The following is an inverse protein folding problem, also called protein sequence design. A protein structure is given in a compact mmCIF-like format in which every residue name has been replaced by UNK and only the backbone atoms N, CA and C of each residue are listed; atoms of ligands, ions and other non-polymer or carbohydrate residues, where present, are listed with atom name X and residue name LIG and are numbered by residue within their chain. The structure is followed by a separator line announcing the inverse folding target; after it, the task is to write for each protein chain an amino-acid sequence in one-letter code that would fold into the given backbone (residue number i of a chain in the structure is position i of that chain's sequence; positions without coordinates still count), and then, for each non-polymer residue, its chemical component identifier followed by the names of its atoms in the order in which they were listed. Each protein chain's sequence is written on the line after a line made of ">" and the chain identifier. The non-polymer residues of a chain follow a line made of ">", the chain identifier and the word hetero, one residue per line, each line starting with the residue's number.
data_IF_996901247527
#
_entry.id   IF_996901247527
#
_cell.length_a   1.000
_cell.length_b   1.000
_cell.length_c   1.000
_cell.angle_alpha   90.00
_cell.angle_beta   90.00
_cell.angle_gamma   90.00
#
_symmetry.space_group_name_H-M   'P 1'
#
loop_
_entity.id
_entity.type
_entity.pdbx_description
1 polymer ?
#
# COMPACT_ATOMS: atom_id res chain seq x y z
N UNK A 1 -20.99 -9.06 30.45
CA UNK A 1 -20.71 -9.90 29.45
C UNK A 1 -20.37 -9.43 28.06
N UNK A 2 -21.22 -8.09 27.57
CA UNK A 2 -21.43 -7.10 26.27
C UNK A 2 -20.14 -6.00 26.51
N UNK A 3 -19.03 -5.82 28.10
CA UNK A 3 -18.49 -5.14 27.95
C UNK A 3 -17.27 -5.59 27.90
N UNK A 4 -16.67 -6.66 27.75
CA UNK A 4 -15.34 -6.97 27.84
C UNK A 4 -14.99 -7.15 26.47
N UNK A 5 -15.96 -7.34 25.34
CA UNK A 5 -16.01 -7.19 23.77
C UNK A 5 -15.52 -5.87 23.23
N UNK A 6 -15.31 -4.85 23.62
CA UNK A 6 -15.16 -3.96 23.21
C UNK A 6 -13.50 -3.36 23.71
N UNK A 7 -12.59 -4.01 24.74
CA UNK A 7 -11.73 -3.67 25.66
C UNK A 7 -10.59 -4.39 25.19
N UNK A 8 -11.24 -5.49 23.79
CA UNK A 8 -9.80 -5.67 22.97
C UNK A 8 -9.57 -4.64 22.17
N UNK A 9 -8.33 -3.48 22.90
CA UNK A 9 -8.02 -3.07 22.28
C UNK A 9 -7.09 -3.17 21.20
N UNK A 10 -7.01 -2.41 20.40
CA UNK A 10 -5.99 -2.21 19.40
C UNK A 10 -4.42 -3.09 19.63
N UNK A 11 -4.14 -2.90 20.81
CA UNK A 11 -3.11 -2.94 21.87
C UNK A 11 -3.09 -4.59 21.57
N UNK A 12 -3.77 -5.19 21.52
CA UNK A 12 -3.43 -6.64 22.09
C UNK A 12 -3.81 -7.06 20.57
N UNK A 13 -3.97 -6.92 19.43
CA UNK A 13 -4.20 -6.97 17.74
C UNK A 13 -2.72 -6.41 17.06
N UNK A 14 -2.15 -5.94 18.00
CA UNK A 14 -0.96 -5.93 16.84
C UNK A 14 0.29 -6.14 17.51
N UNK A 15 1.14 -6.59 17.05
CA UNK A 15 2.44 -7.50 17.81
C UNK A 15 3.65 -6.22 18.34
N UNK A 16 3.52 -6.52 19.52
CA UNK A 16 4.13 -5.48 20.77
C UNK A 16 5.56 -6.20 20.62
N UNK A 17 6.25 -5.81 19.88
CA UNK A 17 7.86 -6.29 20.58
C UNK A 17 8.24 -5.66 21.70
N UNK A 18 7.72 -6.59 22.74
CA UNK A 18 8.44 -6.27 24.10
C UNK A 18 9.51 -6.76 24.39
N UNK A 19 10.31 -5.96 24.31
CA UNK A 19 12.01 -6.51 24.64
C UNK A 19 11.74 -5.71 26.15
N UNK A 20 11.86 -6.72 27.38
CA UNK A 20 12.00 -6.37 28.83
C UNK A 20 13.48 -5.93 28.79
N UNK A 21 13.39 -4.76 29.45
CA UNK A 21 15.00 -4.30 30.15
C UNK A 21 15.56 -3.09 29.36
N UNK A 22 15.20 -2.01 29.10
CA UNK A 22 16.22 -0.75 29.58
C UNK A 22 15.42 0.54 30.16
N UNK A 23 15.76 0.80 30.90
CA UNK A 23 14.80 2.53 31.91
C UNK A 23 14.62 3.56 31.16
N UNK A 24 14.28 3.29 29.30
CA UNK A 24 13.73 4.56 29.01
C UNK A 24 12.10 4.02 28.83
N UNK A 25 11.35 4.09 28.82
CA UNK A 25 9.97 3.71 27.98
C UNK A 25 9.80 4.33 27.10
N UNK A 26 10.25 3.36 25.92
CA UNK A 26 10.01 3.58 24.07
C UNK A 26 8.49 3.45 24.38
N UNK A 27 7.90 4.70 24.40
CA UNK A 27 6.62 4.61 23.60
C UNK A 27 5.96 3.99 22.55
N UNK A 28 4.95 3.13 22.69
CA UNK A 28 4.42 2.05 21.38
C UNK A 28 4.49 3.17 20.45
N UNK A 29 3.83 2.98 19.26
CA UNK A 29 3.54 3.23 18.10
C UNK A 29 2.17 3.81 18.35
N UNK A 30 1.03 3.40 18.89
CA UNK A 30 -0.15 3.99 19.32
C UNK A 30 0.22 5.15 20.23
N UNK A 31 0.98 4.95 21.20
CA UNK A 31 1.18 5.56 22.37
C UNK A 31 1.81 7.39 21.60
N UNK A 32 2.98 7.01 20.54
CA UNK A 32 3.60 7.89 19.70
C UNK A 32 2.28 8.95 18.83
N UNK A 33 0.83 7.62 18.38
CA UNK A 33 0.31 8.48 17.35
C UNK A 33 -0.51 9.47 18.42
N UNK A 34 -1.14 9.15 18.83
CA UNK A 34 -2.02 9.60 20.03
C UNK A 34 -1.67 10.96 20.44
N UNK A 35 0.03 11.08 21.13
CA UNK A 35 0.31 12.40 21.48
C UNK A 35 0.36 13.45 20.04
N UNK A 36 -0.06 12.79 19.12
CA UNK A 36 0.11 13.60 17.71
C UNK A 36 -0.55 15.16 17.84
N UNK A 37 0.28 16.38 17.24
CA UNK A 37 -0.66 17.50 17.11
C UNK A 37 -1.23 17.74 15.59
N UNK A 38 -1.98 17.20 15.39
CA UNK A 38 -2.90 16.96 14.17
C UNK A 38 -3.37 18.44 13.93
N UNK A 39 -3.04 18.89 12.64
CA UNK A 39 -3.48 19.99 11.97
C UNK A 39 -5.06 19.85 11.25
N UNK A 40 -6.04 20.53 11.58
CA UNK A 40 -7.35 20.13 10.52
C UNK A 40 -6.69 19.91 9.11
N UNK A 41 -7.40 19.23 8.64
CA UNK A 41 -7.27 18.60 7.26
C UNK A 41 -6.84 19.80 6.11
N UNK A 42 -7.90 20.63 6.54
CA UNK A 42 -8.21 22.07 5.75
C UNK A 42 -6.66 22.86 5.49
N UNK A 43 -5.90 22.94 6.78
CA UNK A 43 -4.72 23.91 6.71
C UNK A 43 -3.59 22.89 6.04
N UNK A 44 -4.01 21.66 5.95
CA UNK A 44 -2.86 20.99 5.37
C UNK A 44 -3.33 20.98 3.65
N UNK A 45 -4.44 21.20 3.08
CA UNK A 45 -5.22 21.23 1.91
C UNK A 45 -4.42 22.62 1.63
N UNK A 46 -5.09 23.28 2.17
CA UNK A 46 -4.45 24.83 1.96
C UNK A 46 -2.95 25.58 1.88
N UNK A 47 -1.77 24.72 2.57
CA UNK A 47 -0.70 24.44 2.68
C UNK A 47 0.03 24.06 1.14
N UNK A 48 -1.15 23.30 1.05
CA UNK A 48 -0.78 21.95 -0.90
C UNK A 48 -1.34 23.49 -1.60
N UNK A 49 -2.18 24.44 -1.68
CA UNK A 49 -2.59 25.60 -2.52
C UNK A 49 -3.87 24.76 -2.85
N UNK A 50 -4.88 24.05 -2.31
CA UNK A 50 -5.98 23.56 -2.71
C UNK A 50 -6.85 24.61 -2.57
N UNK A 51 -7.57 24.56 -3.13
CA UNK A 51 -8.49 25.37 -2.63
C UNK A 51 -9.70 24.68 -1.87
N UNK A 52 -10.76 25.19 -0.72
CA UNK A 52 -11.65 24.90 0.31
C UNK A 52 -12.58 23.98 -0.83
N UNK A 53 -12.70 24.54 -2.09
CA UNK A 53 -14.32 24.06 -2.65
C UNK A 53 -14.35 22.88 -3.09
N UNK A 54 -12.48 22.57 -3.40
CA UNK A 54 -12.30 21.08 -4.07
C UNK A 54 -11.62 19.92 -2.82
N UNK A 55 -12.00 20.21 -1.23
CA UNK A 55 -11.86 19.49 -0.36
C UNK A 55 -13.27 18.96 0.05
N UNK A 56 -13.36 17.49 0.03
CA UNK A 56 -14.73 17.26 0.67
C UNK A 56 -14.44 16.49 1.91
N UNK A 57 -14.43 16.75 2.63
CA UNK A 57 -14.02 16.54 4.39
C UNK A 57 -14.77 15.10 4.85
N UNK A 58 -14.27 14.20 5.37
CA UNK A 58 -14.73 12.98 6.24
C UNK A 58 -14.17 12.86 7.69
N UNK A 59 -14.47 14.60 8.22
CA UNK A 59 -13.95 14.67 9.84
C UNK A 59 -12.90 15.84 9.57
N UNK A 60 -12.73 15.96 10.80
CA UNK A 60 -11.62 16.83 11.02
C UNK A 60 -10.37 16.86 10.44
N UNK A 61 -10.02 15.39 10.28
CA UNK A 61 -8.19 15.02 10.15
C UNK A 61 -8.68 14.59 8.91
N UNK A 62 -8.95 13.89 7.97
CA UNK A 62 -9.13 13.49 6.59
C UNK A 62 -10.23 14.20 5.65
N UNK A 63 -9.80 13.69 4.61
CA UNK A 63 -10.58 14.23 3.43
C UNK A 63 -9.97 13.68 2.15
N UNK A 64 -11.61 13.64 1.15
CA UNK A 64 -11.22 13.52 -0.46
C UNK A 64 -11.01 14.66 -1.06
N UNK A 65 -10.87 14.72 -2.41
CA UNK A 65 -10.45 16.05 -3.25
C UNK A 65 -11.51 15.40 -4.38
N UNK A 66 -11.79 16.53 -5.31
CA UNK A 66 -12.90 16.83 -5.90
C UNK A 66 -12.14 16.57 -7.33
N UNK A 67 -13.17 15.73 -8.26
CA UNK A 67 -12.81 15.17 -9.56
C UNK A 67 -12.10 16.41 -10.35
N UNK A 68 -12.70 17.54 -10.23
CA UNK A 68 -12.30 18.61 -10.66
C UNK A 68 -11.33 19.59 -10.40
N UNK A 69 -10.53 19.30 -9.59
CA UNK A 69 -9.00 19.31 -8.90
C UNK A 69 -7.93 18.90 -10.20
N UNK A 70 -8.46 17.97 -10.16
CA UNK A 70 -7.47 17.36 -11.37
C UNK A 70 -7.25 18.08 -12.83
N UNK A 71 -8.62 18.72 -13.44
CA UNK A 71 -8.40 19.26 -14.57
C UNK A 71 -7.67 21.14 -14.04
N UNK A 72 -8.22 21.31 -12.75
CA UNK A 72 -7.36 22.51 -12.50
C UNK A 72 -6.28 22.53 -12.38
N UNK A 73 -4.83 21.45 -12.21
CA UNK A 73 -3.73 21.17 -12.10
C UNK A 73 -3.01 20.51 -13.93
N UNK A 74 -4.13 20.20 -14.51
CA UNK A 74 -3.29 19.76 -15.59
C UNK A 74 -2.28 20.19 -16.23
N UNK A 75 -2.02 21.89 -16.36
CA UNK A 75 -1.13 22.28 -16.94
C UNK A 75 -0.01 22.20 -16.34
N UNK A 76 -0.11 21.89 -14.62
CA UNK A 76 1.06 22.06 -14.07
C UNK A 76 1.90 21.35 -13.89
N UNK A 77 3.09 21.71 -13.71
CA UNK A 77 4.21 21.22 -14.12
C UNK A 77 4.42 19.67 -12.87
N UNK A 78 4.78 18.39 -13.25
CA UNK A 78 5.02 17.59 -12.27
C UNK A 78 6.76 17.64 -11.35
N UNK A 79 6.28 17.52 -10.09
CA UNK A 79 7.43 17.22 -9.07
C UNK A 79 8.18 16.10 -9.66
N UNK A 80 9.20 15.89 -8.81
CA UNK A 80 9.97 15.26 -9.07
C UNK A 80 9.36 13.36 -8.17
N UNK A 81 9.68 12.33 -9.09
CA UNK A 81 8.99 10.94 -8.26
C UNK A 81 10.17 10.41 -7.50
N UNK A 82 10.21 10.19 -6.78
CA UNK A 82 10.93 8.52 -5.58
C UNK A 82 10.61 7.87 -5.29
N UNK A 83 11.17 6.32 -5.88
CA UNK A 83 10.35 5.40 -5.31
C UNK A 83 11.38 5.02 -4.40
N UNK A 84 10.74 4.38 -3.27
CA UNK A 84 11.00 3.76 -2.30
C UNK A 84 10.73 1.95 -2.32
N UNK A 85 11.85 1.24 -2.06
CA UNK A 85 11.75 -0.49 -2.38
C UNK A 85 13.02 -0.77 -1.48
N UNK A 86 12.43 -1.95 -1.16
CA UNK A 86 13.95 -2.62 -0.41
C UNK A 86 14.17 -4.00 -0.83
N UNK A 87 14.84 -4.52 -0.58
CA UNK A 87 14.99 -5.77 -0.54
C UNK A 87 14.35 -6.95 -0.18
N UNK A 88 14.95 -8.35 -0.44
CA UNK A 88 13.95 -8.85 -0.22
C UNK A 88 13.60 -9.11 1.20
N UNK A 89 11.95 -9.03 1.58
CA UNK A 89 11.33 -9.15 2.62
C UNK A 89 11.89 -9.87 3.50
N UNK A 90 12.47 -9.93 4.97
CA UNK A 90 12.45 -10.73 6.21
C UNK A 90 11.60 -10.74 7.38
N UNK A 91 11.79 -11.69 7.78
CA UNK A 91 10.98 -12.40 9.26
C UNK A 91 11.29 -10.78 10.41
N UNK A 92 12.26 -9.80 10.14
CA UNK A 92 11.99 -9.09 10.64
C UNK A 92 11.88 -7.45 10.27
N UNK A 93 11.19 -7.94 8.43
CA UNK A 93 11.09 -6.14 8.12
C UNK A 93 12.11 -4.94 7.79
N UNK A 94 11.58 -4.71 6.85
CA UNK A 94 13.51 -3.18 6.36
C UNK A 94 12.52 -2.16 6.64
N UNK A 95 11.56 -2.06 7.12
CA UNK A 95 10.89 -0.66 7.45
C UNK A 95 10.72 0.56 6.15
N UNK A 96 10.25 -0.30 4.71
CA UNK A 96 10.07 0.52 3.62
C UNK A 96 9.47 2.00 4.35
N UNK A 97 7.96 1.66 4.83
CA UNK A 97 6.80 3.12 4.85
C UNK A 97 7.56 3.37 5.80
N UNK A 98 8.36 3.27 7.14
CA UNK A 98 8.66 3.82 8.26
C UNK A 98 9.93 5.06 7.35
N UNK A 99 10.71 4.64 6.93
CA UNK A 99 11.65 5.43 6.03
C UNK A 99 11.27 6.53 4.61
N UNK A 100 9.44 6.26 4.14
CA UNK A 100 9.54 6.80 3.03
C UNK A 100 8.33 7.65 3.94
N UNK A 101 8.02 7.72 5.31
CA UNK A 101 7.55 8.89 5.84
C UNK A 101 8.58 9.58 5.94
N UNK A 102 9.44 9.06 6.87
CA UNK A 102 10.51 9.80 7.96
C UNK A 102 11.57 10.53 6.53
N UNK A 103 11.54 9.96 5.35
CA UNK A 103 12.26 10.90 4.01
C UNK A 103 11.21 12.03 3.59
N UNK A 104 9.98 12.31 3.84
CA UNK A 104 9.30 13.10 3.43
C UNK A 104 9.41 14.43 4.46
N UNK A 105 9.37 13.73 5.79
CA UNK A 105 9.23 14.66 6.67
C UNK A 105 10.87 15.08 6.84
N UNK A 106 11.57 14.70 6.51
CA UNK A 106 13.04 15.31 6.87
C UNK A 106 13.08 16.35 5.71
N UNK A 107 12.42 15.67 4.36
CA UNK A 107 12.52 16.97 3.35
C UNK A 107 11.42 18.24 3.54
N UNK A 108 11.08 18.03 3.98
CA UNK A 108 9.65 19.13 4.42
C UNK A 108 10.48 19.97 5.48
N UNK A 109 11.14 19.74 6.34
CA UNK A 109 11.88 20.70 7.56
C UNK A 109 12.77 21.02 6.64
N UNK A 110 13.57 20.72 5.74
CA UNK A 110 14.92 20.93 4.69
C UNK A 110 14.36 22.27 3.63
N UNK A 111 12.68 22.43 3.88
CA UNK A 111 12.39 23.45 3.00
C UNK A 111 12.07 22.97 1.66
N UNK A 112 11.95 21.63 1.23
CA UNK A 112 11.62 20.80 -0.21
C UNK A 112 9.89 20.47 0.58
N UNK A 113 9.32 20.98 -0.48
CA UNK A 113 7.83 20.80 -0.99
C UNK A 113 7.70 18.69 -1.34
N UNK A 114 7.92 18.34 -0.39
CA UNK A 114 7.51 16.55 -0.58
C UNK A 114 6.48 16.28 -0.12
N UNK A 115 5.78 15.25 -0.78
CA UNK A 115 4.63 14.97 -0.52
C UNK A 115 4.83 13.11 -0.80
N UNK A 116 3.65 12.89 0.14
CA UNK A 116 3.72 11.30 0.26
C UNK A 116 2.35 10.88 -0.76
N UNK A 117 2.71 9.27 -1.30
CA UNK A 117 2.01 8.88 -1.47
C UNK A 117 1.92 7.06 -1.91
N UNK A 118 0.98 6.41 -0.67
CA UNK A 118 1.27 5.77 0.38
C UNK A 118 -0.19 4.63 -0.44
N UNK A 119 -0.20 3.37 -0.39
CA UNK A 119 -0.88 2.64 -0.18
C UNK A 119 -2.32 2.29 1.50
N UNK A 120 -3.26 1.98 0.93
CA UNK A 120 -4.38 1.91 2.27
C UNK A 120 -4.04 0.18 2.45
N UNK A 121 -4.12 0.60 4.01
CA UNK A 121 -4.18 -0.66 4.48
C UNK A 121 -5.49 -1.13 4.68
N UNK A 122 -5.35 -2.89 4.28
CA UNK A 122 -6.31 -3.99 4.44
C UNK A 122 -6.68 -4.32 5.80
N UNK A 123 -7.92 -4.96 6.19
CA UNK A 123 -8.78 -5.43 8.15
C UNK A 123 -7.53 -6.23 8.49
N UNK A 124 -7.17 -7.31 6.90
CA UNK A 124 -6.71 -8.93 7.17
C UNK A 124 -5.47 -8.72 7.28
N UNK A 125 -4.80 -8.20 6.83
CA UNK A 125 -3.15 -7.58 7.27
C UNK A 125 -3.34 -6.97 8.82
N UNK A 126 -3.33 -6.03 9.11
CA UNK A 126 -4.11 -5.03 10.02
C UNK A 126 -4.31 -5.88 11.58
N UNK A 127 -5.31 -6.85 11.64
CA UNK A 127 -5.81 -7.91 12.63
C UNK A 127 -4.60 -9.36 12.23
N UNK A 128 -3.44 -9.56 11.63
CA UNK A 128 -2.88 -10.54 11.61
C UNK A 128 -1.35 -10.38 12.07
N UNK A 129 -0.42 -11.51 11.59
CA UNK A 129 0.74 -10.58 12.25
C UNK A 129 1.42 -9.59 11.54
N UNK A 130 0.66 -8.96 10.41
CA UNK A 130 1.92 -7.77 9.45
C UNK A 130 1.38 -6.40 10.98
N UNK A 131 0.41 -6.51 11.47
CA UNK A 131 -0.03 -5.28 11.63
C UNK A 131 -0.43 -4.08 11.11
N UNK A 132 -0.69 -3.23 11.34
CA UNK A 132 -1.26 -1.75 10.66
C UNK A 132 0.28 -1.04 9.51
N UNK A 133 -0.13 -0.41 8.35
CA UNK A 133 0.69 0.00 7.74
C UNK A 133 0.59 1.43 7.98
N UNK A 134 0.83 2.37 9.08
CA UNK A 134 0.60 3.34 8.82
C UNK A 134 2.06 4.44 9.06
N UNK A 135 3.36 3.37 9.02
CA UNK A 135 4.68 3.50 9.68
C UNK A 135 5.30 3.17 10.57
N UNK A 136 5.89 3.60 11.08
CA UNK A 136 6.45 3.18 12.78
C UNK A 136 7.44 4.21 13.64
N UNK A 137 7.18 4.24 14.73
CA UNK A 137 8.05 4.91 16.18
C UNK A 137 7.40 6.41 15.45
N UNK A 138 8.40 7.49 14.93
CA UNK A 138 8.11 8.85 14.55
C UNK A 138 8.02 9.41 13.30
N UNK A 139 7.79 8.11 12.59
CA UNK A 139 7.46 8.10 11.41
C UNK A 139 6.20 7.45 10.69
N UNK A 140 5.06 8.33 11.12
CA UNK A 140 3.95 7.96 10.77
C UNK A 140 2.84 8.42 9.89
N UNK A 141 1.87 7.97 9.80
CA UNK A 141 1.26 8.51 8.92
C UNK A 141 -0.59 8.56 10.02
N UNK A 142 -1.20 9.33 9.91
CA UNK A 142 -1.91 9.99 10.99
C UNK A 142 -3.37 10.60 10.81
N UNK A 143 -4.42 9.92 11.05
CA UNK A 143 -4.83 9.39 12.01
C UNK A 143 -5.10 7.53 12.03
N UNK A 144 -4.24 7.39 12.90
CA UNK A 144 -3.64 5.92 12.87
C UNK A 144 -4.70 4.92 12.45
N UNK A 145 -5.37 5.07 13.35
CA UNK A 145 -6.37 3.99 13.51
C UNK A 145 -7.69 4.30 12.49
N UNK A 146 -8.31 5.21 12.17
CA UNK A 146 -8.75 5.63 11.20
C UNK A 146 -8.47 4.64 10.10
N UNK A 147 -6.98 5.31 9.58
CA UNK A 147 -6.27 4.45 8.11
C UNK A 147 -5.75 3.28 8.35
N UNK A 148 -6.10 3.04 9.50
CA UNK A 148 -5.67 1.42 10.01
C UNK A 148 -7.27 0.28 9.79
N UNK A 149 -8.27 1.07 9.92
CA UNK A 149 -9.56 0.14 10.31
C UNK A 149 -10.51 0.54 8.60
N UNK A 150 -11.73 1.43 8.93
CA UNK A 150 -12.38 1.66 7.70
C UNK A 150 -12.30 2.92 7.39
N UNK A 151 -11.28 3.81 7.48
CA UNK A 151 -11.41 5.20 7.15
C UNK A 151 -12.02 5.93 6.16
N UNK A 152 -12.11 5.80 5.17
CA UNK A 152 -13.05 6.60 4.33
C UNK A 152 -13.91 6.01 4.04
N UNK A 153 -14.34 4.16 3.82
CA UNK A 153 -15.21 3.43 3.33
C UNK A 153 -14.47 2.47 2.17
N UNK A 154 -13.50 2.99 1.27
CA UNK A 154 -12.97 2.46 -0.05
C UNK A 154 -12.79 1.21 0.00
N UNK A 155 -12.05 -0.07 0.88
CA UNK A 155 -12.78 -1.29 0.54
C UNK A 155 -14.09 -1.58 0.94
N UNK A 156 -15.11 -1.00 1.85
CA UNK A 156 -16.30 -1.80 1.38
C UNK A 156 -16.75 -1.35 0.27
N UNK A 157 -16.58 -0.24 -0.46
CA UNK A 157 -17.36 -0.09 -1.48
C UNK A 157 -16.58 -0.77 -2.52
N UNK A 158 -15.13 -1.40 -2.48
CA UNK A 158 -14.68 -2.23 -3.55
C UNK A 158 -15.16 -3.68 -3.18
N UNK A 159 -15.65 -3.85 -2.01
CA UNK A 159 -16.07 -5.31 -1.87
C UNK A 159 -17.24 -5.49 -2.05
N UNK A 160 -18.07 -4.38 -1.78
CA UNK A 160 -19.67 -4.12 -2.35
C UNK A 160 -19.74 -4.26 -3.96
N UNK A 161 -18.91 -3.52 -4.68
CA UNK A 161 -19.17 -3.50 -6.46
C UNK A 161 -18.44 -4.84 -6.82
N UNK A 162 -17.61 -5.52 -5.77
CA UNK A 162 -16.96 -7.24 -6.37
C UNK A 162 -17.98 -7.98 -6.31
N UNK A 163 -18.86 -8.11 -5.00
CA UNK A 163 -19.64 -9.01 -4.88
C UNK A 163 -21.21 -8.66 -5.55
N UNK A 164 -21.02 -7.68 -6.06
CA UNK A 164 -22.78 -7.14 -6.91
C UNK A 164 -22.51 -7.68 -7.87
N UNK A 165 -21.39 -7.95 -8.76
CA UNK A 165 -20.82 -8.36 -10.18
C UNK A 165 -21.05 -10.37 -9.58
N UNK A 166 -21.01 -10.30 -8.39
CA UNK A 166 -21.21 -12.23 -8.06
C UNK A 166 -22.79 -12.52 -8.39
N UNK A 167 -23.03 -11.28 -7.76
CA UNK A 167 -24.25 -11.60 -7.25
C UNK A 167 -25.50 -11.60 -8.49
N UNK A 168 -24.41 -10.62 -9.55
CA UNK A 168 -25.09 -10.84 -11.24
C UNK A 168 -25.11 -11.86 -11.61
N UNK A 169 -24.19 -11.90 -12.14
CA UNK A 169 -23.87 -13.58 -12.55
C UNK A 169 -24.74 -14.67 -12.17
N UNK A 170 -24.71 -14.64 -10.53
CA UNK A 170 -25.63 -15.88 -10.40
C UNK A 170 -27.01 -15.79 -10.08
N UNK A 171 -27.65 -14.47 -10.43
CA UNK A 171 -28.82 -14.11 -10.89
C UNK A 171 -29.39 -14.02 -12.32
N UNK A 172 -28.43 -13.94 -13.03
CA UNK A 172 -28.33 -14.11 -14.63
C UNK A 172 -28.72 -15.80 -14.87
N UNK A 173 -27.76 -16.45 -14.57
CA UNK A 173 -27.97 -17.73 -14.21
C UNK A 173 -29.56 -18.45 -13.84
N UNK A 174 -30.17 -17.99 -12.72
CA UNK A 174 -31.30 -18.35 -12.29
C UNK A 174 -32.62 -17.73 -13.32
N UNK A 175 -32.60 -16.75 -13.53
CA UNK A 175 -33.64 -16.02 -14.39
C UNK A 175 -33.72 -15.91 -16.13
N UNK A 176 -33.28 -17.39 -16.37
CA UNK A 176 -32.97 -17.97 -17.74
C UNK A 176 -31.51 -18.20 -18.34
N UNK A 177 -30.85 -17.78 -17.84
CA UNK A 177 -29.08 -18.04 -18.12
C UNK A 177 -29.14 -17.90 -19.76
N UNK A 178 -29.69 -16.39 -20.15
CA UNK A 178 -29.68 -16.15 -22.16
C UNK A 178 -27.79 -15.81 -22.33
N UNK A 179 -27.20 -16.07 -21.77
CA UNK A 179 -25.96 -15.76 -22.02
C UNK A 179 -24.83 -17.24 -22.10
N UNK A 180 -26.07 -18.17 -21.59
CA UNK A 180 -25.47 -19.74 -21.72
C UNK A 180 -24.11 -20.07 -20.44
N UNK A 181 -24.30 -19.27 -19.62
CA UNK A 181 -22.92 -19.24 -18.41
C UNK A 181 -22.75 -20.47 -17.79
N UNK A 182 -21.64 -21.12 -18.61
CA UNK A 182 -21.28 -22.45 -17.68
C UNK A 182 -20.37 -22.30 -16.40
N UNK A 183 -21.32 -22.65 -15.48
CA UNK A 183 -21.45 -22.71 -13.95
C UNK A 183 -19.99 -23.02 -13.24
N UNK A 184 -19.56 -24.39 -14.00
CA UNK A 184 -18.57 -24.60 -13.79
C UNK A 184 -16.95 -23.97 -13.98
N UNK A 185 -17.22 -22.90 -15.15
CA UNK A 185 -16.11 -21.83 -15.49
C UNK A 185 -16.35 -20.81 -15.50
N UNK A 186 -16.57 -20.07 -14.01
CA UNK A 186 -17.05 -19.10 -14.02
C UNK A 186 -15.69 -18.40 -12.74
N UNK A 187 -15.03 -17.54 -13.36
CA UNK A 187 -13.97 -17.26 -12.48
C UNK A 187 -13.59 -16.27 -11.79
N UNK A 188 -14.81 -15.17 -11.73
CA UNK A 188 -14.43 -14.41 -11.03
C UNK A 188 -14.95 -15.06 -9.39
N UNK A 189 -14.42 -14.11 -8.50
CA UNK A 189 -14.55 -14.81 -7.32
C UNK A 189 -15.37 -13.63 -6.20
N UNK A 190 -16.08 -14.02 -5.39
CA UNK A 190 -16.68 -12.77 -4.21
C UNK A 190 -15.33 -12.16 -3.67
N UNK A 191 -15.76 -11.23 -2.36
CA UNK A 191 -14.53 -10.83 -1.41
C UNK A 191 -14.83 -10.34 -0.38
N UNK A 192 -13.77 -10.53 0.51
CA UNK A 192 -14.14 -9.93 1.63
C UNK A 192 -12.74 -9.23 2.66
N UNK A 193 -12.60 -8.31 3.13
CA UNK A 193 -11.77 -7.68 3.63
C UNK A 193 -10.97 -8.20 4.98
N UNK A 194 -10.97 -9.20 5.06
CA UNK A 194 -10.38 -10.30 6.35
C UNK A 194 -9.98 -11.51 5.45
N UNK A 195 -8.48 -12.00 6.30
CA UNK A 195 -7.91 -13.35 5.77
C UNK A 195 -9.00 -14.22 7.02
N UNK A 196 -9.33 -15.14 5.97
CA UNK A 196 -10.21 -16.18 6.07
C UNK A 196 -10.03 -17.29 5.11
N UNK A 197 -9.18 -18.30 5.71
CA UNK A 197 -9.29 -19.75 5.28
C UNK A 197 -10.38 -20.78 4.90
N UNK A 198 -11.10 -20.71 5.69
CA UNK A 198 -12.57 -21.46 5.91
C UNK A 198 -13.37 -21.04 4.44
N UNK A 199 -13.18 -19.91 4.03
CA UNK A 199 -14.26 -19.24 2.56
C UNK A 199 -13.33 -19.55 0.77
N UNK A 200 -12.02 -20.26 1.51
CA UNK A 200 -11.28 -20.53 0.22
C UNK A 200 -11.82 -21.24 -1.09
N UNK A 201 -12.62 -22.64 -0.30
CA UNK A 201 -13.56 -23.06 -1.46
C UNK A 201 -14.88 -23.60 -0.36
N UNK A 202 -15.74 -23.10 -1.49
CA UNK A 202 -17.20 -23.49 -0.32
C UNK A 202 -17.85 -23.85 -1.61
N UNK A 203 -19.39 -23.90 -1.44
CA UNK A 203 -20.69 -24.02 -1.89
C UNK A 203 -21.84 -23.19 -1.99
N UNK A 204 -22.04 -22.67 -3.15
CA UNK A 204 -22.88 -21.42 -2.72
C UNK A 204 -24.33 -22.04 -3.42
N UNK A 205 -25.49 -21.19 -3.00
CA UNK A 205 -26.59 -22.05 -3.82
C UNK A 205 -27.61 -22.80 -3.30
N UNK A 206 -27.05 -23.35 -2.43
CA UNK A 206 -27.58 -24.33 -1.45
C UNK A 206 -29.37 -23.51 -1.13
N UNK A 207 -30.01 -24.54 -0.10
CA UNK A 207 -31.44 -24.21 0.02
C UNK A 207 -32.50 -24.11 -0.96
N UNK A 208 -32.41 -25.19 -1.81
CA UNK A 208 -33.65 -24.82 -2.55
C UNK A 208 -33.75 -24.11 -3.77
N UNK A 209 -34.69 -23.84 -4.92
CA UNK A 209 -34.34 -23.98 -6.17
C UNK A 209 -34.70 -22.05 -6.29
N UNK A 210 -35.57 -20.99 -5.07
CA UNK A 210 -35.25 -19.92 -5.36
C UNK A 210 -33.36 -19.32 -4.89
N UNK A 211 -33.06 -19.92 -4.11
CA UNK A 211 -31.74 -19.72 -4.05
C UNK A 211 -30.33 -19.23 -4.89
N UNK A 212 -30.56 -19.98 -5.75
CA UNK A 212 -29.91 -20.26 -7.32
C UNK A 212 -28.99 -21.35 -7.50
N UNK A 213 -27.97 -21.44 -8.28
CA UNK A 213 -28.03 -22.75 -8.98
C UNK A 213 -26.61 -23.09 -7.84
N UNK A 214 -26.70 -24.58 -6.94
CA UNK A 214 -25.28 -24.85 -6.58
C UNK A 214 -23.91 -24.97 -7.16
N UNK A 215 -23.24 -24.02 -7.15
CA UNK A 215 -21.80 -24.35 -7.42
C UNK A 215 -20.69 -24.14 -6.25
N UNK A 216 -19.60 -24.09 -6.98
CA UNK A 216 -18.27 -23.87 -6.13
C UNK A 216 -17.88 -22.16 -6.38
N UNK A 217 -17.82 -21.64 -5.38
CA UNK A 217 -16.99 -20.47 -5.40
C UNK A 217 -16.01 -19.86 -4.58
N UNK A 218 -15.90 -18.75 -3.82
CA UNK A 218 -14.65 -18.62 -2.84
C UNK A 218 -14.71 -17.17 -2.54
N UNK A 219 -14.00 -16.64 -1.43
CA UNK A 219 -13.78 -15.61 -1.24
C UNK A 219 -12.30 -15.21 -1.18
N UNK A 220 -12.05 -14.85 -1.91
CA UNK A 220 -10.70 -13.57 -1.57
C UNK A 220 -10.48 -12.64 -0.86
N UNK A 221 -9.59 -12.16 -0.37
CA UNK A 221 -9.43 -10.64 0.17
C UNK A 221 -9.12 -9.67 -0.61
N UNK A 222 -10.18 -8.65 -0.02
CA UNK A 222 -10.63 -7.44 -0.94
C UNK A 222 -9.46 -6.62 -1.98
N UNK A 223 -8.39 -6.45 -1.15
CA UNK A 223 -7.36 -6.17 -1.93
C UNK A 223 -6.62 -6.84 -2.94
N UNK A 224 -6.78 -8.55 -3.10
CA UNK A 224 -6.53 -9.03 -4.20
C UNK A 224 -7.70 -9.49 -5.24
N UNK A 225 -8.34 -8.34 -5.32
CA UNK A 225 -10.03 -8.52 -6.24
C UNK A 225 -9.29 -7.94 -6.98
N UNK A 226 -9.40 -8.05 -8.46
CA UNK A 226 -9.29 -7.26 -9.65
C UNK A 226 -9.90 -6.06 -9.80
N UNK A 227 -11.06 -5.91 -8.71
CA UNK A 227 -11.86 -4.37 -8.76
C UNK A 227 -10.86 -2.91 -7.85
N UNK A 228 -10.43 -3.68 -6.97
CA UNK A 228 -8.87 -3.00 -6.56
C UNK A 228 -7.97 -2.84 -7.19
N UNK A 229 -7.76 -3.61 -7.84
CA UNK A 229 -6.39 -3.23 -9.00
C UNK A 229 -6.66 -2.19 -10.27
N UNK A 230 -7.99 -2.75 -10.80
CA UNK A 230 -8.65 -1.64 -11.71
C UNK A 230 -9.04 -0.13 -10.94
N UNK A 231 -9.25 -0.12 -9.85
CA UNK A 231 -9.43 1.09 -9.53
C UNK A 231 -8.40 1.89 -9.13
N UNK A 232 -7.07 0.92 -8.82
CA UNK A 232 -5.89 1.42 -8.74
C UNK A 232 -5.13 2.41 -10.06
N UNK A 233 -5.36 1.80 -10.95
CA UNK A 233 -5.06 1.97 -12.73
C UNK A 233 -5.73 2.54 -13.09
N UNK A 234 -7.02 2.80 -12.54
CA UNK A 234 -7.95 3.67 -13.23
C UNK A 234 -7.58 5.08 -13.84
N UNK A 235 -7.76 6.11 -14.90
CA UNK A 235 -7.57 7.14 -14.63
C UNK A 235 -8.90 8.60 -14.48
N UNK A 236 -10.03 7.92 -14.29
CA UNK A 236 -10.94 8.22 -14.39
C UNK A 236 -12.18 7.67 -14.40
N UNK A 237 -13.69 8.22 -14.06
CA UNK A 237 -14.62 7.13 -13.72
C UNK A 237 -15.18 6.97 -15.16
N UNK A 238 -14.79 7.17 -16.41
CA UNK A 238 -14.74 6.41 -17.74
C UNK A 238 -14.15 5.04 -17.93
N UNK A 239 -13.04 5.81 -17.32
CA UNK A 239 -11.51 4.11 -17.47
C UNK A 239 -11.97 3.89 -16.94
N UNK A 240 -12.59 3.79 -15.57
CA UNK A 240 -12.61 3.15 -14.28
C UNK A 240 -14.33 1.94 -14.98
N UNK A 241 -15.04 2.91 -15.62
CA UNK A 241 -16.46 1.93 -15.91
C UNK A 241 -15.88 1.01 -17.33
N UNK A 242 -15.43 1.23 -18.31
CA UNK A 242 -14.26 0.76 -19.43
C UNK A 242 -13.73 -0.42 -18.96
N UNK A 243 -12.55 -0.34 -17.80
CA UNK A 243 -12.03 -1.41 -17.41
C UNK A 243 -13.08 -2.25 -16.86
N UNK A 244 -13.71 -2.32 -15.84
CA UNK A 244 -14.56 -3.29 -15.30
C UNK A 244 -15.57 -3.76 -16.07
N UNK A 245 -16.39 -2.94 -17.25
CA UNK A 245 -16.44 -3.90 -18.24
C UNK A 245 -16.08 -4.89 -19.24
N UNK A 246 -14.62 -4.90 -19.34
CA UNK A 246 -13.60 -5.89 -19.76
C UNK A 246 -13.29 -7.00 -18.81
N UNK A 247 -13.71 -7.15 -17.54
CA UNK A 247 -13.48 -7.86 -16.57
C UNK A 247 -14.00 -9.73 -17.26
N UNK A 248 -13.11 -10.29 -17.85
CA UNK A 248 -13.78 -11.66 -17.75
C UNK A 248 -14.38 -12.62 -16.42
N UNK A 249 -15.28 -12.82 -16.58
CA UNK A 249 -16.04 -13.53 -15.59
C UNK A 249 -16.54 -15.09 -15.75
N UNK A 250 -16.25 -15.55 -16.70
CA UNK A 250 -16.11 -17.26 -16.93
C UNK A 250 -16.21 -16.93 -18.56
N UNK A 251 -17.16 -18.42 -18.63
CA UNK A 251 -17.39 -18.81 -19.86
C UNK A 251 -18.88 -19.61 -20.26
N UNK A 252 -19.01 -19.91 -21.51
CA UNK A 252 -20.06 -19.87 -21.67
C UNK A 252 -19.99 -21.82 -22.34
N UNK A 253 -21.04 -21.76 -22.39
CA UNK A 253 -21.23 -23.60 -22.47
C UNK A 253 -20.59 -24.06 -23.77
N UNK A 254 -19.96 -23.23 -24.79
CA UNK A 254 -19.78 -23.05 -26.31
C UNK A 254 -18.25 -22.92 -26.12
N UNK A 255 -17.72 -22.58 -24.90
CA UNK A 255 -16.42 -22.16 -24.50
C UNK A 255 -16.18 -20.65 -24.90
N UNK A 256 -16.93 -19.64 -25.46
CA UNK A 256 -16.65 -18.31 -26.10
C UNK A 256 -16.74 -17.58 -24.22
N UNK A 257 -15.36 -16.52 -24.13
CA UNK A 257 -15.74 -15.44 -23.06
C UNK A 257 -16.48 -14.73 -22.76
N UNK A 258 -16.81 -14.65 -21.25
CA UNK A 258 -18.09 -13.74 -21.24
C UNK A 258 -17.57 -12.75 -20.41
N UNK A 259 -18.14 -11.33 -20.41
CA UNK A 259 -17.47 -10.65 -19.54
C UNK A 259 -18.33 -9.61 -18.96
N UNK A 260 -18.17 -8.81 -18.08
CA UNK A 260 -19.03 -8.01 -16.90
C UNK A 260 -19.90 -7.24 -17.79
N UNK A 261 -19.35 -6.52 -18.93
CA UNK A 261 -20.13 -5.77 -19.59
C UNK A 261 -21.33 -6.59 -19.97
N UNK A 262 -21.14 -7.34 -20.41
CA UNK A 262 -22.36 -8.92 -21.47
C UNK A 262 -23.69 -8.65 -20.25
N UNK A 263 -23.46 -8.35 -19.10
CA UNK A 263 -24.21 -8.63 -18.02
C UNK A 263 -25.12 -7.13 -17.21
N UNK A 264 -24.63 -6.00 -18.38
CA UNK A 264 -25.07 -5.00 -18.28
C UNK A 264 -24.82 -3.78 -16.54
N UNK A 265 -23.76 -4.94 -15.89
CA UNK A 265 -23.87 -4.06 -14.29
C UNK A 265 -22.49 -3.23 -14.19
N UNK A 266 -21.66 -3.01 -15.07
CA UNK A 266 -20.78 -2.05 -14.84
C UNK A 266 -21.08 -0.59 -14.54
N UNK A 267 -22.39 0.27 -14.85
CA UNK A 267 -22.66 1.56 -14.53
C UNK A 267 -23.10 1.39 -13.19
N UNK A 268 -23.98 0.01 -12.50
CA UNK A 268 -23.99 0.27 -11.01
C UNK A 268 -22.56 0.23 -10.06
N UNK A 269 -21.53 -0.44 -10.57
CA UNK A 269 -20.65 -0.74 -9.71
C UNK A 269 -19.78 0.54 -10.11
N UNK A 270 -19.78 1.17 -11.22
CA UNK A 270 -19.14 2.47 -11.01
C UNK A 270 -19.74 3.41 -10.14
N UNK A 271 -21.16 3.38 -9.99
CA UNK A 271 -21.24 4.35 -9.18
C UNK A 271 -21.25 4.12 -7.42
N UNK A 272 -21.23 2.60 -7.40
CA UNK A 272 -20.75 2.21 -5.66
C UNK A 272 -19.20 2.22 -6.19
N UNK A 273 -18.26 2.70 -6.65
CA UNK A 273 -16.49 3.39 -6.75
C UNK A 273 -16.83 4.61 -6.25
N UNK A 274 -17.82 5.48 -7.16
CA UNK A 274 -17.43 6.78 -7.29
C UNK A 274 -16.83 7.79 -6.42
N UNK A 275 -17.04 7.36 -5.36
CA UNK A 275 -16.32 8.42 -4.02
C UNK A 275 -14.74 7.35 -3.86
N UNK A 276 -15.40 6.07 -3.70
CA UNK A 276 -13.61 5.26 -3.56
C UNK A 276 -12.16 5.86 -4.41
N UNK A 277 -12.98 6.22 -5.74
CA UNK A 277 -12.01 6.80 -7.06
C UNK A 277 -10.85 7.83 -6.94
N UNK A 278 -11.62 8.40 -5.54
CA UNK A 278 -10.68 9.88 -4.83
C UNK A 278 -9.62 9.84 -4.10
N UNK A 279 -8.73 10.48 -4.15
CA UNK A 279 -7.72 9.97 -3.43
C UNK A 279 -8.08 10.63 -1.94
N UNK A 280 -7.38 9.84 -0.86
CA UNK A 280 -7.75 10.30 0.89
C UNK A 280 -6.28 11.34 1.00
N UNK A 281 -6.61 12.19 1.59
CA UNK A 281 -6.24 13.29 2.18
C UNK A 281 -5.45 13.31 3.75
N UNK A 282 -4.38 12.67 3.86
CA UNK A 282 -4.16 12.95 5.17
C UNK A 282 -2.83 13.85 5.58
N UNK A 283 -2.32 13.27 6.99
CA UNK A 283 -0.70 14.05 7.25
C UNK A 283 0.21 12.75 7.92
N UNK A 284 1.17 13.44 8.03
CA UNK A 284 1.81 12.53 9.70
C UNK A 284 2.05 13.03 10.73
N UNK A 285 3.02 12.51 11.54
CA UNK A 285 2.89 13.22 12.91
C UNK A 285 3.78 14.67 12.69
N UNK A 286 4.38 15.02 11.71
CA UNK A 286 4.93 16.53 11.34
C UNK A 286 4.17 17.01 10.47
N UNK A 287 3.23 16.91 10.24
CA UNK A 287 2.20 17.34 9.20
C UNK A 287 2.48 17.89 8.04
N UNK A 288 3.12 16.48 7.41
CA UNK A 288 3.97 16.44 5.89
C UNK A 288 2.42 16.13 5.26
N UNK A 289 1.61 16.67 3.74
CA UNK A 289 0.61 16.02 3.67
C UNK A 289 0.95 14.73 2.89
N UNK A 290 0.03 13.82 2.69
CA UNK A 290 -0.26 12.01 2.49
C UNK A 290 -0.90 11.59 1.89
N UNK A 291 -1.14 11.55 0.67
CA UNK A 291 -1.90 10.21 0.37
C UNK A 291 -1.88 8.85 0.37
N UNK A 292 -3.07 8.47 1.36
CA UNK A 292 -3.23 7.20 1.56
C UNK A 292 -4.84 6.30 0.51
N UNK A 293 -4.29 5.85 -0.84
CA UNK A 293 -5.32 5.56 -1.96
C UNK A 293 -5.01 4.15 -2.13
N UNK A 294 -5.75 3.20 -2.56
CA UNK A 294 -5.77 1.67 -3.20
C UNK A 294 -4.79 0.61 -2.25
N UNK A 295 -5.02 -0.76 -2.57
CA UNK A 295 -3.64 -0.94 -1.34
C UNK A 295 -3.81 -2.59 -2.19
N UNK A 296 -3.41 -2.42 -3.36
CA UNK A 296 -3.09 -4.00 -4.39
C UNK A 296 -2.14 -5.29 -3.45
N UNK A 297 -2.59 -6.23 -3.45
CA UNK A 297 -1.34 -7.08 -3.17
C UNK A 297 -0.09 -7.06 -4.40
N UNK A 298 0.86 -7.02 -4.05
CA UNK A 298 2.41 -7.17 -4.88
C UNK A 298 2.13 -8.50 -5.91
N UNK A 299 1.50 -9.46 -4.84
CA UNK A 299 2.19 -10.86 -5.08
C UNK A 299 0.54 -11.24 -5.94
N UNK A 300 -0.50 -10.77 -5.85
CA UNK A 300 -1.45 -10.60 -6.63
C UNK A 300 -1.47 -9.43 -7.71
N UNK A 301 -1.37 -8.54 -7.71
CA UNK A 301 -1.44 -7.35 -8.62
C UNK A 301 -0.35 -6.25 -8.85
N UNK A 302 -0.38 -5.24 -8.85
CA UNK A 302 0.68 -4.28 -9.35
C UNK A 302 1.43 -3.83 -7.88
N UNK A 303 0.87 -4.22 -6.57
CA UNK A 303 1.57 -3.74 -5.16
C UNK A 303 1.60 -2.56 -5.06
N UNK A 304 1.20 -1.27 -5.82
CA UNK A 304 1.26 -0.19 -5.52
C UNK A 304 -0.28 1.20 -5.16
N UNK A 305 0.13 2.11 -4.44
CA UNK A 305 -0.93 3.31 -4.28
C UNK A 305 -1.42 3.33 -5.66
N UNK A 306 -2.47 3.70 -5.97
CA UNK A 306 -3.42 4.49 -7.13
C UNK A 306 -2.21 5.48 -8.23
N UNK A 307 -2.49 4.99 -9.26
CA UNK A 307 -2.36 6.41 -10.00
C UNK A 307 -2.82 7.49 -9.92
N UNK A 308 -3.76 8.01 -9.36
CA UNK A 308 -4.49 8.95 -9.52
C UNK A 308 -3.64 9.79 -8.18
N UNK A 309 -3.67 8.66 -6.92
CA UNK A 309 -3.20 9.60 -5.48
C UNK A 309 -1.21 10.12 -6.12
N UNK A 310 -0.84 9.33 -6.91
CA UNK A 310 0.87 9.68 -7.33
C UNK A 310 0.29 10.48 -8.65
N UNK A 311 -0.19 10.66 -9.75
CA UNK A 311 -0.27 12.06 -10.48
C UNK A 311 -1.00 13.31 -9.32
N UNK A 312 -1.49 13.01 -8.53
CA UNK A 312 -2.07 14.00 -7.65
C UNK A 312 -0.90 14.94 -6.62
N UNK A 313 0.13 14.06 -5.81
CA UNK A 313 1.03 14.11 -5.71
C UNK A 313 2.03 14.63 -6.01
N UNK A 314 2.21 14.45 -7.88
CA UNK A 314 3.19 14.85 -8.36
C UNK A 314 2.98 16.88 -8.94
N UNK A 315 1.34 16.80 -9.19
CA UNK A 315 1.14 18.04 -9.44
C UNK A 315 1.13 19.14 -8.27
N UNK A 316 0.96 18.62 -6.53
CA UNK A 316 0.94 19.28 -5.43
C UNK A 316 2.04 19.54 -4.92
N UNK A 317 3.58 18.61 -4.93
CA UNK A 317 4.04 18.96 -4.18
C UNK A 317 5.61 19.09 -5.43
N UNK A 318 6.75 19.34 -5.05
CA UNK A 318 7.64 19.23 -5.56
C UNK A 318 8.66 18.29 -6.15
N UNK A 319 8.45 17.58 -4.54
CA UNK A 319 8.64 15.97 -4.52
C UNK A 319 7.80 15.18 -4.08
N UNK A 320 7.05 13.73 -4.73
CA UNK A 320 6.27 12.91 -4.63
C UNK A 320 7.25 11.71 -4.26
N UNK A 321 7.19 10.96 -2.95
CA UNK A 321 7.73 9.97 -2.53
C UNK A 321 6.43 9.03 -2.36
N UNK A 322 7.14 7.98 -3.42
CA UNK A 322 6.11 6.48 -3.34
C UNK A 322 6.87 5.16 -3.21
N UNK A 323 6.05 4.15 -2.63
CA UNK A 323 7.06 2.88 -2.72
C UNK A 323 5.85 1.66 -3.28
N UNK A 324 6.33 0.39 -3.13
CA UNK A 324 5.86 -0.37 -3.64
C UNK A 324 6.26 -2.08 -2.64
N UNK A 325 5.03 -2.26 -2.93
CA UNK A 325 5.45 -3.80 -2.02
C UNK A 325 5.89 -5.03 -2.39
N UNK A 326 6.90 -5.13 -1.70
CA UNK A 326 8.02 -6.80 -1.13
C UNK A 326 9.51 -5.80 -1.31
N UNK A 327 9.99 -7.04 -1.78
CA UNK A 327 11.40 -6.04 -2.20
C UNK A 327 11.22 -5.85 -3.51
N UNK A 328 12.28 -5.06 -4.62
CA UNK A 328 12.48 -4.76 -5.58
C UNK A 328 12.52 -5.27 -6.52
N UNK A 329 12.87 -6.89 -6.26
CA UNK A 329 12.69 -8.35 -7.31
C UNK A 329 11.27 -8.12 -7.75
N UNK A 330 10.08 -7.56 -6.57
CA UNK A 330 8.70 -7.98 -6.84
C UNK A 330 7.98 -6.60 -7.36
N UNK A 331 7.74 -6.01 -6.08
CA UNK A 331 6.87 -4.61 -6.35
C UNK A 331 7.39 -3.56 -6.84
N UNK A 332 8.56 -3.47 -6.93
CA UNK A 332 9.72 -2.26 -8.16
C UNK A 332 9.48 -2.79 -9.58
N UNK A 333 9.84 -3.64 -9.64
CA UNK A 333 9.14 -4.12 -11.04
C UNK A 333 8.27 -4.22 -11.56
N UNK A 334 6.88 -4.82 -10.86
CA UNK A 334 5.56 -4.08 -11.25
C UNK A 334 5.19 -2.52 -11.00
N UNK A 335 5.80 -1.68 -10.12
CA UNK A 335 6.03 -0.56 -10.50
C UNK A 335 6.41 -0.06 -11.88
N UNK A 336 7.16 -0.65 -12.46
CA UNK A 336 8.08 0.12 -13.35
C UNK A 336 7.39 -0.45 -14.91
N UNK A 337 7.46 -1.79 -15.15
CA UNK A 337 6.60 -2.37 -16.06
C UNK A 337 5.19 -2.43 -16.06
N UNK A 338 4.18 -1.93 -14.77
CA UNK A 338 2.81 -1.90 -14.94
C UNK A 338 2.50 -0.49 -14.95
N UNK A 339 2.87 -0.08 -13.45
CA UNK A 339 2.22 1.55 -13.00
C UNK A 339 2.92 2.28 -13.80
N UNK A 340 3.94 2.29 -14.26
CA UNK A 340 4.38 3.64 -14.67
C UNK A 340 4.27 3.51 -16.55
N UNK A 341 4.30 2.22 -16.59
CA UNK A 341 3.43 2.41 -18.56
C UNK A 341 1.99 2.77 -18.21
N UNK A 342 1.15 2.37 -17.31
CA UNK A 342 -0.08 2.71 -17.55
C UNK A 342 -0.41 4.16 -17.41
N UNK A 343 0.64 4.67 -16.56
CA UNK A 343 0.50 6.19 -16.38
C UNK A 343 1.10 6.63 -16.67
N UNK A 344 1.89 6.50 -17.42
CA UNK A 344 3.35 7.53 -17.94
C UNK A 344 4.08 8.52 -17.21
N UNK A 345 4.28 7.21 -16.44
CA UNK A 345 5.32 7.65 -14.57
C UNK A 345 6.97 7.36 -15.06
N UNK A 346 7.95 8.45 -15.06
CA UNK A 346 9.39 8.27 -14.97
C UNK A 346 9.75 8.28 -13.10
N UNK A 347 9.83 7.38 -12.65
CA UNK A 347 10.84 7.29 -11.19
C UNK A 347 11.96 8.50 -11.86
N UNK A 348 12.54 9.62 -11.10
CA UNK A 348 13.97 10.46 -10.78
C UNK A 348 14.99 9.86 -9.90
N UNK A 349 14.49 9.13 -9.32
CA UNK A 349 14.76 8.39 -8.18
C UNK A 349 14.75 7.17 -7.51
N UNK A 350 15.65 5.88 -6.95
CA UNK A 350 15.42 4.93 -6.21
C UNK A 350 15.85 5.20 -4.80
N UNK A 351 15.24 4.65 -4.03
CA UNK A 351 15.44 4.82 -2.57
C UNK A 351 15.55 3.20 -2.23
N UNK A 352 16.50 2.50 -2.20
CA UNK A 352 17.03 1.11 -1.88
C UNK A 352 16.78 0.34 -0.35
N UNK A 353 15.97 0.55 0.20
CA UNK A 353 16.17 0.14 2.12
C UNK A 353 16.37 -1.47 1.70
N UNK A 354 17.59 -1.46 3.21
CA UNK A 354 18.03 -2.20 3.51
C UNK A 354 18.32 -2.37 4.86
N UNK A 355 18.44 -3.21 5.54
CA UNK A 355 18.97 -3.60 7.28
C UNK A 355 20.13 -4.36 7.60
N UNK A 356 21.13 -3.52 8.29
CA UNK A 356 21.98 -4.81 8.67
C UNK A 356 21.70 -6.30 9.16
N UNK A 357 20.31 -6.32 9.77
CA UNK A 357 19.55 -7.52 10.37
C UNK A 357 19.60 -8.79 9.32
N UNK A 358 18.43 -8.11 8.40
CA UNK A 358 18.44 -8.48 6.69
C UNK A 358 19.07 -8.86 5.91
N UNK A 359 20.35 -8.77 6.01
CA UNK A 359 21.93 -8.88 5.17
C UNK A 359 22.51 -9.85 6.30
N UNK A 360 22.65 -10.15 7.60
CA UNK A 360 22.90 -11.21 8.24
C UNK A 360 22.04 -11.91 8.23
N UNK A 361 20.62 -12.01 8.27
CA UNK A 361 20.20 -13.29 8.21
C UNK A 361 20.19 -13.74 7.03
N UNK A 362 20.20 -13.02 5.62
CA UNK A 362 20.45 -13.74 4.30
C UNK A 362 21.89 -14.29 4.38
N UNK A 363 23.37 -13.84 5.23
CA UNK A 363 24.31 -14.68 5.64
C UNK A 363 24.29 -15.97 5.97
N UNK A 364 22.59 -16.04 6.88
CA UNK A 364 22.92 -17.48 7.63
C UNK A 364 22.81 -17.27 8.33
N UNK A 365 22.81 -15.75 9.47
CA UNK A 365 22.39 -15.88 11.20
C UNK A 365 21.07 -15.96 11.24
N UNK A 366 20.67 -16.92 12.61
CA UNK A 366 19.30 -17.39 13.20
C UNK A 366 18.75 -15.99 13.47
N UNK A 367 17.82 -15.88 13.40
CA UNK A 367 16.29 -14.86 13.50
C UNK A 367 17.02 -14.67 15.68
N UNK A 368 17.06 -15.50 16.27
CA UNK A 368 17.38 -14.83 17.57
C UNK A 368 18.99 -14.26 17.90
N UNK A 369 19.75 -14.44 16.76
CA UNK A 369 21.20 -13.64 17.01
C UNK A 369 21.32 -12.37 16.73
N UNK A 370 20.28 -12.02 15.58
CA UNK A 370 20.43 -11.07 14.21
C UNK A 370 20.66 -9.72 15.22
N UNK A 371 20.88 -9.22 16.77
CA UNK A 371 21.28 -8.08 17.47
C UNK A 371 22.98 -8.89 17.95
N UNK A 372 23.66 -9.26 17.16
CA UNK A 372 24.67 -9.87 17.41
C UNK A 372 25.43 -9.19 16.63
N UNK A 373 27.10 -8.70 16.83
CA UNK A 373 27.88 -8.28 15.66
C UNK A 373 28.22 -9.66 14.70
N UNK A 374 27.81 -9.31 13.70
CA UNK A 374 28.67 -10.55 12.70
C UNK A 374 28.90 -10.41 11.20
N UNK A 375 30.45 -9.54 11.09
CA UNK A 375 30.49 -9.23 9.87
C UNK A 375 30.79 -10.08 8.94
N UNK A 376 31.49 -11.66 9.24
CA UNK A 376 31.16 -12.34 8.11
C UNK A 376 30.18 -12.89 7.95
N UNK A 377 29.06 -12.83 8.66
CA UNK A 377 27.58 -13.32 7.76
C UNK A 377 27.20 -12.20 7.20
N UNK A 378 27.35 -10.51 7.24
CA UNK A 378 27.22 -9.33 7.00
C UNK A 378 27.79 -9.85 5.66
N UNK A 379 28.87 -10.12 5.28
CA UNK A 379 29.64 -9.99 3.88
C UNK A 379 29.38 -10.81 3.18
N UNK A 380 28.63 -12.26 3.57
CA UNK A 380 28.45 -13.11 3.21
C UNK A 380 26.83 -12.77 2.71
N UNK A 381 26.02 -12.14 3.46
CA UNK A 381 24.64 -11.80 2.85
C UNK A 381 24.45 -10.09 1.95
N UNK A 382 25.60 -9.52 1.90
CA UNK A 382 26.03 -8.56 1.37
C UNK A 382 25.13 -8.29 -0.08
N UNK A 383 25.78 -10.17 -1.40
CA UNK A 383 25.47 -10.20 -2.08
C UNK A 383 23.58 -9.67 -2.80
N UNK A 384 22.66 -9.88 -1.65
CA UNK A 384 21.51 -9.84 -1.52
C UNK A 384 21.76 -8.39 -2.47
N UNK A 385 22.10 -7.26 -1.73
CA UNK A 385 21.84 -5.83 -1.59
C UNK A 385 22.55 -5.70 -3.12
N UNK A 386 23.33 -6.54 -3.44
CA UNK A 386 24.60 -6.45 -4.98
C UNK A 386 23.27 -6.23 -5.97
N UNK A 387 22.67 -7.79 -5.88
CA UNK A 387 21.70 -7.67 -7.13
C UNK A 387 20.09 -7.07 -7.10
N UNK A 388 19.65 -6.19 -6.16
CA UNK A 388 18.98 -5.11 -5.92
C UNK A 388 19.15 -4.20 -6.69
N UNK A 389 20.35 -3.85 -6.29
CA UNK A 389 21.33 -2.34 -6.55
C UNK A 389 21.07 -2.57 -8.54
N UNK A 390 21.70 -3.94 -8.59
CA UNK A 390 22.04 -3.87 -10.26
C UNK A 390 20.54 -4.11 -10.75
N UNK A 391 19.60 -5.10 -10.13
CA UNK A 391 18.25 -4.61 -10.78
C UNK A 391 17.80 -3.77 -11.08
N UNK A 392 17.77 -2.77 -10.53
CA UNK A 392 17.03 -0.91 -10.18
C UNK A 392 18.14 0.20 -11.22
N UNK A 393 19.22 -0.48 -11.24
CA UNK A 393 19.96 0.42 -12.07
C UNK A 393 19.47 -0.37 -13.49
N UNK A 394 19.26 -1.47 -13.86
CA UNK A 394 18.36 -1.75 -15.50
C UNK A 394 17.13 -1.51 -15.91
N UNK A 395 16.67 -0.52 -14.79
CA UNK A 395 15.93 0.38 -15.19
C UNK A 395 16.73 2.14 -15.78
N UNK A 396 17.47 2.27 -15.34
CA UNK A 396 18.04 3.57 -15.87
C UNK A 396 18.01 4.79 -15.17
N UNK A 397 17.43 4.55 -13.75
CA UNK A 397 17.42 5.68 -12.90
C UNK A 397 18.40 5.68 -12.03
N UNK A 398 18.82 6.46 -11.13
CA UNK A 398 19.86 6.24 -9.78
C UNK A 398 19.81 5.57 -8.70
N UNK A 399 19.85 4.96 -7.80
CA UNK A 399 19.67 4.39 -7.33
C UNK A 399 20.41 4.60 -5.66
N UNK A 400 19.63 5.40 -4.54
CA UNK A 400 20.52 5.45 -3.65
C UNK A 400 19.89 4.31 -2.00
N UNK A 401 21.06 3.51 -1.71
CA UNK A 401 20.81 2.86 -0.82
C UNK A 401 20.82 3.22 0.70
N UNK A 402 19.45 3.30 1.29
CA UNK A 402 19.25 4.14 2.84
C UNK A 402 18.80 2.61 3.66
N UNK A 403 20.29 2.64 4.49
CA UNK A 403 20.49 1.40 5.52
C UNK A 403 19.20 2.05 6.77
N UNK A 404 18.45 1.67 7.09
CA UNK A 404 17.48 1.82 8.41
C UNK A 404 18.40 1.19 9.61
N UNK A 405 19.32 1.87 10.11
CA UNK A 405 19.69 1.45 11.33
C UNK A 405 19.45 0.96 12.74
N UNK A 406 19.30 -0.18 13.15
CA UNK A 406 18.77 -0.25 14.67
C UNK A 406 19.94 -0.16 15.89
N UNK A 407 19.51 0.34 16.81
CA UNK A 407 20.37 0.43 18.06
C UNK A 407 21.68 -0.62 17.97
N UNK A 408 21.44 -1.40 17.68
CA UNK A 408 22.17 -2.95 18.01
C UNK A 408 23.57 -2.87 16.86
N UNK A 409 23.14 -2.20 16.04
CA UNK A 409 24.20 -2.38 14.52
C UNK A 409 25.61 -1.68 15.24
N UNK A 410 26.71 -2.24 14.40
CA UNK A 410 27.79 -1.76 15.09
C UNK A 410 28.62 -0.72 13.87
N UNK A 411 29.08 0.13 14.38
CA UNK A 411 30.32 0.98 13.38
C UNK A 411 30.72 0.08 12.59
N UNK A 412 31.22 -0.88 12.76
CA UNK A 412 31.89 -2.17 12.15
C UNK A 412 31.22 -2.92 10.56
N UNK A 413 30.16 -2.97 11.26
CA UNK A 413 28.65 -3.76 10.13
C UNK A 413 28.42 -2.49 9.18
N UNK A 414 28.20 -1.31 9.59
CA UNK A 414 27.97 0.07 8.73
C UNK A 414 29.01 -0.11 7.87
N UNK A 415 30.33 0.12 8.09
CA UNK A 415 31.28 0.37 7.58
C UNK A 415 31.79 -0.75 6.36
N UNK A 416 31.45 -1.84 6.40
CA UNK A 416 31.55 -2.64 5.29
C UNK A 416 30.17 -2.58 4.10
N UNK A 417 28.94 -1.97 4.80
CA UNK A 417 28.03 -1.49 3.72
C UNK A 417 28.44 0.06 2.73
N UNK A 418 28.86 0.78 3.67
CA UNK A 418 29.55 1.92 2.84
C UNK A 418 30.41 1.73 2.27
N UNK A 419 31.33 0.74 2.48
CA UNK A 419 32.53 0.54 1.55
C UNK A 419 32.08 -0.49 -0.28
N UNK A 420 31.60 -0.85 0.48
CA UNK A 420 30.35 -2.08 -0.37
C UNK A 420 29.79 -1.14 -1.55
N UNK A 421 28.63 -0.29 -1.15
CA UNK A 421 28.01 0.70 -1.89
C UNK A 421 29.16 1.72 -2.69
N UNK A 422 29.92 2.10 -2.09
CA UNK A 422 31.02 3.22 -2.59
C UNK A 422 32.14 2.44 -3.80
N UNK A 423 32.25 1.06 -3.54
CA UNK A 423 32.63 0.37 -4.66
C UNK A 423 31.83 -0.10 -5.88
N UNK A 424 30.45 -0.11 -5.45
CA UNK A 424 29.33 -0.56 -6.74
C UNK A 424 29.33 1.14 -7.39
N UNK A 425 29.98 2.27 -7.09
CA UNK A 425 29.20 3.78 -7.51
C UNK A 425 27.95 4.22 -7.04
N UNK A 426 27.20 3.79 -6.14
CA UNK A 426 26.23 4.00 -5.62
C UNK A 426 26.46 4.49 -3.59
N UNK A 427 25.45 5.55 -3.84
CA UNK A 427 25.64 6.62 -2.73
C UNK A 427 24.38 5.86 -1.45
N UNK A 428 25.56 5.87 -0.02
CA UNK A 428 24.43 5.37 0.73
C UNK A 428 24.09 6.22 1.99
N UNK A 429 23.04 6.17 2.96
CA UNK A 429 22.79 6.81 3.59
C UNK A 429 22.15 5.88 5.14
N UNK A 430 23.03 6.37 6.34
CA UNK A 430 22.44 5.54 6.97
C UNK A 430 21.12 6.65 7.85
N UNK A 431 19.80 5.97 8.07
CA UNK A 431 18.94 6.57 8.58
C UNK A 431 18.48 5.86 10.27
N UNK A 432 17.94 7.02 10.93
CA UNK A 432 17.57 6.35 12.60
C UNK A 432 15.97 7.38 12.75
N UNK A 433 15.22 6.67 11.11
CA UNK A 433 14.13 7.93 11.32
C UNK A 433 12.86 6.80 12.04
N UNK A 434 13.36 5.54 12.82
CA UNK A 434 12.16 5.49 13.29
C UNK A 434 12.48 6.17 14.92
N UNK A 435 13.79 6.33 15.47
CA UNK A 435 13.57 6.70 16.80
C UNK A 435 13.48 8.50 16.65
N UNK A 436 13.72 9.19 15.93
CA UNK A 436 13.87 10.78 15.45
C UNK A 436 13.14 11.33 14.23
N UNK A 437 12.11 10.65 13.93
CA UNK A 437 11.38 11.36 12.65
C UNK A 437 11.99 11.82 11.65
N UNK A 438 12.10 13.05 11.61
CA UNK A 438 12.45 13.82 10.52
C UNK A 438 13.52 14.51 10.31
N UNK A 439 13.98 14.48 12.28
CA UNK A 439 14.96 15.47 12.22
C UNK A 439 16.54 14.66 11.79
N UNK A 440 16.40 13.42 11.07
CA UNK A 440 17.62 13.03 10.54
C UNK A 440 17.68 13.62 9.23
N UNK A 441 18.88 14.29 8.75
CA UNK A 441 19.38 14.83 7.70
C UNK A 441 20.50 16.13 7.46
N UNK A 442 21.25 15.92 8.71
CA UNK A 442 22.53 17.14 8.49
C UNK A 442 23.98 16.04 8.13
#
# INVERSE_FOLDING_TARGET
>A
ATTEIYTLSLHDALPISRTDNDDTVMLSDIEIAHKAQMKPIMDIAQNLGIDPDDVELYGKYKAKLSEQLYTKLADKKDGKLILVTAINPTPAGEGKTTVSVGLAQAMNKTGRNAVLALREPSLGPVFGIKGGAAGGGYSQVVPMEDINLHFTGDMHAITAANNLLCAAIDNHMQQGNELQIDQRRILFKRCLDMNDRALRNIVIGMGGKINGIPREDSFQITVASEIMAILCLAADLDDLKKRISNILIGYNYTGEPLYAGDLNVQGAMTALLKDALKPNLVQTLENTPAFIHGGPFANIAHGCNSVRATKLALKLGDYCITEAGFGSDLGAEKFFDIKCRFADLKPDCVVLVATIRALKYNGGVAKSDLQIENTQALKNGIVNLQVHIENMQKFGVPVVVAINRFHTDTDAEVKIIEEFCKGMGVEVSMTEIFAKGGEIGR
#
